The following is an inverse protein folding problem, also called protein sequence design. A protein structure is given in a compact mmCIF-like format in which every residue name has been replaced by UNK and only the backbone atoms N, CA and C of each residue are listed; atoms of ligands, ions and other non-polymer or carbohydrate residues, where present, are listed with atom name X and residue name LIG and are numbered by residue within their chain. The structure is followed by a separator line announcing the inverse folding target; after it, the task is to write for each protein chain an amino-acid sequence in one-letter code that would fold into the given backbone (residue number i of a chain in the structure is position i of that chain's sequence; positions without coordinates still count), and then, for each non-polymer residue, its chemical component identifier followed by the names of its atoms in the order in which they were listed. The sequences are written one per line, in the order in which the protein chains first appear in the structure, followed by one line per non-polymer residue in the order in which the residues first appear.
data_IF_167630637467
#
_entry.id   IF_167630637467
#
_cell.length_a   1.000
_cell.length_b   1.000
_cell.length_c   1.000
_cell.angle_alpha   90.00
_cell.angle_beta   90.00
_cell.angle_gamma   90.00
#
_symmetry.space_group_name_H-M   'P 1'
#
loop_
_entity.id
_entity.type
_entity.pdbx_description
1 polymer ?
#
# COMPACT_ATOMS: atom_id res chain seq x y z
N UNK A 1 16.20 13.23 -2.55
CA UNK A 1 15.56 13.85 -0.73
C UNK A 1 15.13 12.01 -0.64
N UNK A 2 15.72 11.79 0.57
CA UNK A 2 15.49 10.50 1.00
C UNK A 2 14.34 10.77 2.14
N UNK A 3 13.13 10.29 1.90
CA UNK A 3 11.77 10.71 2.65
C UNK A 3 12.04 9.30 3.65
N UNK A 4 11.81 9.86 4.51
CA UNK A 4 12.08 9.08 5.72
C UNK A 4 10.58 8.47 5.99
N UNK A 5 10.48 7.23 6.00
CA UNK A 5 8.61 6.70 6.25
C UNK A 5 9.14 7.06 7.69
N UNK A 6 7.68 7.25 7.97
CA UNK A 6 7.15 7.10 9.27
C UNK A 6 5.55 6.04 9.54
N UNK A 7 5.79 5.53 10.80
CA UNK A 7 4.24 5.44 11.31
C UNK A 7 3.16 6.36 11.11
N UNK A 8 2.31 5.62 10.54
CA UNK A 8 1.12 6.47 10.18
C UNK A 8 0.14 6.78 11.92
N UNK A 9 0.16 8.03 11.83
CA UNK A 9 -0.31 8.72 13.31
C UNK A 9 -1.49 9.57 13.15
N UNK A 10 -2.23 9.77 14.14
CA UNK A 10 -3.28 10.81 13.96
C UNK A 10 -3.46 12.05 13.33
N UNK A 11 -2.23 12.51 13.61
CA UNK A 11 -2.16 14.25 12.58
C UNK A 11 -1.69 13.93 10.97
N UNK A 12 -1.48 12.55 10.57
CA UNK A 12 -1.44 12.08 8.95
C UNK A 12 -2.58 12.04 8.85
N UNK A 13 -3.20 10.92 9.59
CA UNK A 13 -4.76 10.60 9.20
C UNK A 13 -6.03 12.21 9.26
N UNK A 14 -5.82 13.20 9.93
CA UNK A 14 -5.97 14.25 10.41
C UNK A 14 -5.93 15.36 8.78
N UNK A 15 -4.53 15.69 8.81
CA UNK A 15 -4.23 16.61 7.36
C UNK A 15 -4.19 15.25 5.96
N UNK A 16 -4.29 13.98 6.09
CA UNK A 16 -4.90 13.84 5.07
C UNK A 16 -6.42 13.97 4.52
N UNK A 17 -6.83 14.16 6.13
CA UNK A 17 -8.50 14.03 5.77
C UNK A 17 -8.85 15.38 5.33
N UNK A 18 -7.72 16.36 5.56
CA UNK A 18 -7.94 17.93 5.48
C UNK A 18 -7.47 18.40 3.98
N UNK A 19 -6.93 17.07 3.27
CA UNK A 19 -6.29 17.28 2.15
C UNK A 19 -4.96 18.67 2.00
N UNK A 20 -4.34 18.20 3.60
CA UNK A 20 -3.45 19.43 3.68
C UNK A 20 -1.56 19.04 3.62
N UNK A 21 -1.94 17.57 3.93
CA UNK A 21 -0.94 16.32 4.22
C UNK A 21 0.68 16.67 3.08
N UNK A 22 1.42 17.51 2.95
CA UNK A 22 2.03 17.96 2.02
C UNK A 22 3.99 16.58 1.81
N UNK A 23 3.46 15.55 2.85
CA UNK A 23 4.37 14.54 2.86
C UNK A 23 3.79 13.60 2.84
N UNK A 24 2.44 13.49 2.04
CA UNK A 24 1.91 12.30 1.86
C UNK A 24 2.12 10.79 1.62
N UNK A 25 3.77 10.88 0.96
CA UNK A 25 4.42 9.96 0.33
C UNK A 25 5.32 9.20 1.63
N UNK A 26 5.28 9.74 2.48
CA UNK A 26 6.16 9.86 3.53
C UNK A 26 5.43 8.45 4.60
N UNK A 27 4.34 8.21 4.18
CA UNK A 27 3.21 7.65 4.70
C UNK A 27 2.20 6.51 4.15
N UNK A 28 1.92 7.03 2.98
CA UNK A 28 1.28 6.00 2.12
C UNK A 28 2.16 5.61 0.60
N UNK A 29 2.00 4.25 0.44
CA UNK A 29 2.77 3.97 -0.58
C UNK A 29 3.67 2.32 0.09
N UNK A 30 4.50 2.01 -0.44
CA UNK A 30 5.51 0.75 0.09
C UNK A 30 6.88 1.57 0.00
N UNK A 31 7.21 0.81 1.87
CA UNK A 31 8.06 1.63 2.46
C UNK A 31 8.96 0.69 3.36
N UNK A 32 10.49 0.21 2.96
CA UNK A 32 11.36 -0.55 3.00
C UNK A 32 11.48 -0.02 5.11
N UNK A 33 11.43 -1.07 5.92
CA UNK A 33 11.79 -1.30 6.94
C UNK A 33 13.12 -1.58 7.46
N UNK A 34 14.15 -1.48 7.56
CA UNK A 34 15.71 -2.35 6.99
C UNK A 34 15.33 -3.27 8.27
N UNK A 35 14.97 -2.54 9.54
CA UNK A 35 15.33 -3.81 11.23
C UNK A 35 14.34 -4.17 11.39
N UNK A 36 13.32 -4.24 10.34
CA UNK A 36 11.93 -4.94 10.73
C UNK A 36 12.20 -6.51 9.67
N UNK A 37 13.26 -5.80 8.80
CA UNK A 37 13.81 -7.42 7.15
C UNK A 37 12.23 -7.60 6.42
N UNK A 38 11.22 -6.09 6.19
CA UNK A 38 10.16 -6.43 5.34
C UNK A 38 10.01 -4.73 4.49
N UNK A 39 8.58 -4.91 4.09
CA UNK A 39 8.28 -3.65 3.46
C UNK A 39 6.72 -3.49 4.40
N UNK A 40 6.79 -2.20 4.93
CA UNK A 40 5.00 -1.48 5.18
C UNK A 40 4.65 -0.75 4.01
N UNK A 41 3.30 -1.06 3.52
CA UNK A 41 2.60 -0.49 2.83
C UNK A 41 1.19 -0.43 3.69
N UNK A 42 0.49 1.00 2.76
CA UNK A 42 -0.16 1.71 3.31
C UNK A 42 -0.90 2.33 1.80
N UNK A 43 -2.32 1.96 1.92
CA UNK A 43 -2.99 2.58 0.42
C UNK A 43 -4.65 3.08 0.68
N UNK A 44 -4.83 4.60 0.79
CA UNK A 44 -6.25 4.48 0.65
C UNK A 44 -7.05 3.94 0.08
N UNK A 45 -8.10 3.29 0.20
CA UNK A 45 -9.01 2.63 -0.30
C UNK A 45 -10.72 2.96 0.84
N UNK A 46 -11.50 3.76 0.79
CA UNK A 46 -11.97 3.78 1.70
C UNK A 46 -13.49 2.90 1.81
N UNK A 47 -13.39 2.51 0.88
CA UNK A 47 -15.12 1.89 0.45
C UNK A 47 -14.69 0.36 0.19
N UNK A 48 -13.56 0.43 0.41
CA UNK A 48 -12.85 -1.63 0.28
C UNK A 48 -13.47 -2.07 1.07
N UNK A 49 -13.92 -3.30 0.80
CA UNK A 49 -14.25 -4.64 2.14
C UNK A 49 -12.91 -5.18 2.41
N UNK A 50 -12.24 -5.41 1.54
CA UNK A 50 -10.92 -6.03 1.68
C UNK A 50 -9.54 -5.56 0.93
N UNK A 51 -8.43 -5.45 1.42
CA UNK A 51 -7.17 -5.06 0.85
C UNK A 51 -6.57 -5.75 1.17
N UNK A 52 -5.51 -6.24 -0.33
CA UNK A 52 -4.37 -7.33 0.32
C UNK A 52 -2.99 -6.76 -0.53
N UNK A 53 -2.12 -7.04 -0.21
CA UNK A 53 -0.77 -7.03 -1.25
C UNK A 53 -0.59 -8.35 -2.05
N UNK A 54 -0.05 -8.47 -3.27
CA UNK A 54 -0.36 -9.62 -3.75
C UNK A 54 0.92 -9.03 -5.12
N UNK A 55 1.72 -10.29 -5.14
CA UNK A 55 3.14 -10.25 -5.58
C UNK A 55 3.75 -11.51 -6.34
N UNK A 56 4.84 -11.91 -6.59
CA UNK A 56 5.59 -12.59 -6.99
C UNK A 56 6.14 -13.66 -5.38
N UNK A 57 6.22 -12.75 -4.47
CA UNK A 57 6.93 -13.40 -2.89
C UNK A 57 5.53 -13.81 -2.64
N UNK A 58 4.03 -13.81 -3.08
CA UNK A 58 3.04 -14.85 -2.51
C UNK A 58 2.25 -15.62 -3.67
N UNK A 59 2.92 -15.37 -4.71
CA UNK A 59 2.42 -16.34 -5.94
C UNK A 59 1.37 -15.11 -6.61
N UNK A 60 0.82 -14.33 -6.04
CA UNK A 60 0.03 -13.29 -6.51
C UNK A 60 -1.67 -14.14 -6.26
N UNK A 61 -1.39 -14.56 -4.58
CA UNK A 61 -2.22 -14.89 -3.80
C UNK A 61 -3.08 -14.21 -3.40
N UNK A 62 -4.38 -13.87 -3.50
CA UNK A 62 -5.38 -12.79 -3.19
C UNK A 62 -5.83 -12.55 -1.71
N UNK A 63 -4.98 -13.33 -0.79
CA UNK A 63 -5.16 -13.42 0.70
C UNK A 63 -3.97 -13.52 1.32
N UNK A 64 -3.09 -13.28 0.41
CA UNK A 64 -1.78 -14.00 1.56
C UNK A 64 -1.43 -13.21 1.87
N UNK A 65 -1.41 -11.80 2.19
CA UNK A 65 -1.14 -10.34 2.64
C UNK A 65 -2.17 -9.38 2.94
N UNK A 66 -2.97 -9.38 3.77
CA UNK A 66 -3.96 -9.06 4.08
C UNK A 66 -3.39 -7.70 4.88
N UNK A 67 -4.53 -6.13 4.53
CA UNK A 67 -4.04 -4.95 5.47
C UNK A 67 -4.97 -5.11 6.01
N UNK A 68 -4.58 -4.52 7.51
CA UNK A 68 -6.35 -3.57 8.01
C UNK A 68 -6.58 -2.36 7.89
N UNK A 69 -7.28 -2.06 8.29
CA UNK A 69 -8.12 -0.63 8.77
C UNK A 69 -7.22 -0.18 9.56
N UNK A 70 -6.58 1.61 9.33
CA UNK A 70 -6.00 2.29 10.40
C UNK A 70 -6.65 3.20 10.57
N UNK A 71 -7.66 3.96 9.67
CA UNK A 71 -8.38 5.52 10.21
C UNK A 71 -8.01 5.83 8.30
N UNK A 72 -9.20 7.38 8.47
CA UNK A 72 -9.48 8.01 7.54
C UNK A 72 -9.75 6.62 5.86
N UNK A 73 -9.80 5.40 6.15
CA UNK A 73 -10.32 4.99 4.73
C UNK A 73 -8.61 4.06 4.61
N UNK A 74 -7.88 4.61 5.72
CA UNK A 74 -6.04 4.12 5.45
C UNK A 74 -6.24 2.41 5.65
N UNK A 75 -5.87 2.08 4.58
CA UNK A 75 -5.38 0.44 4.72
C UNK A 75 -3.71 0.06 4.75
N UNK A 76 -3.30 -0.44 6.10
CA UNK A 76 -2.12 -0.89 5.91
C UNK A 76 -1.71 -2.16 6.90
N UNK A 77 -0.44 -3.17 6.13
CA UNK A 77 0.02 -4.06 6.88
C UNK A 77 1.20 -4.19 6.37
N UNK A 78 2.64 -5.37 6.94
CA UNK A 78 3.64 -5.18 6.80
C UNK A 78 3.87 -6.67 6.33
N UNK A 79 4.70 -6.61 5.31
CA UNK A 79 5.28 -7.78 4.61
C UNK A 79 6.25 -8.46 4.64
N UNK A 80 7.02 -9.13 5.72
CA UNK A 80 8.17 -9.75 6.06
C UNK A 80 8.70 -10.25 4.57
N UNK A 81 10.41 -10.03 4.34
CA UNK A 81 10.81 -10.45 3.51
C UNK A 81 10.81 -9.73 2.05
N UNK A 82 9.89 -8.87 1.71
CA UNK A 82 9.84 -8.10 0.69
C UNK A 82 10.57 -7.07 1.07
N UNK A 83 11.19 -7.33 -0.36
CA UNK A 83 12.83 -6.58 -0.35
C UNK A 83 12.91 -5.31 -1.79
N UNK A 84 12.99 -4.22 -1.62
CA UNK A 84 12.78 -3.45 -2.41
C UNK A 84 13.82 -3.75 -3.99
N UNK A 85 12.46 -3.48 -5.06
CA UNK A 85 12.74 -4.03 -6.39
C UNK A 85 11.53 -5.29 -6.86
N UNK A 86 10.95 -5.49 -5.34
CA UNK A 86 9.77 -6.69 -5.28
C UNK A 86 8.10 -6.09 -5.93
N UNK A 87 8.01 -6.46 -7.08
CA UNK A 87 6.89 -6.24 -7.68
C UNK A 87 5.78 -6.63 -7.04
N UNK A 88 4.53 -5.61 -6.83
CA UNK A 88 3.67 -5.57 -6.00
C UNK A 88 2.09 -5.03 -7.03
N UNK A 89 1.28 -5.05 -6.32
CA UNK A 89 -0.28 -4.47 -6.68
C UNK A 89 -1.18 -4.72 -5.71
N UNK A 90 -1.92 -3.94 -5.41
CA UNK A 90 -3.33 -4.04 -4.04
C UNK A 90 -4.23 -4.88 -4.74
N UNK A 91 -4.75 -5.74 -4.23
CA UNK A 91 -6.02 -6.78 -4.41
C UNK A 91 -6.75 -6.12 -3.23
N UNK A 92 -8.01 -5.24 -4.02
CA UNK A 92 -8.95 -4.54 -3.75
C UNK A 92 -10.45 -5.68 -3.86
N UNK A 93 -11.30 -5.73 -2.68
CA UNK A 93 -12.57 -6.13 -2.76
C UNK A 93 -13.43 -4.70 -2.26
N UNK A 94 -14.22 -4.24 -3.18
CA UNK A 94 -15.21 -3.14 -2.80
C UNK A 94 -16.61 -3.72 -2.18
N UNK A 95 -17.45 -2.88 -1.50
CA UNK A 95 -18.08 -3.40 -0.83
C UNK A 95 -19.20 -2.71 -1.47
N UNK A 96 -18.80 -1.71 -2.59
CA UNK A 96 -19.62 -0.93 -4.04
C UNK A 96 -19.66 -2.20 -5.43
N UNK A 97 -20.88 -3.14 -5.54
CA UNK A 97 -20.91 -3.88 -7.15
C UNK A 97 -20.13 -4.51 -7.23
N UNK A 98 -19.76 -5.58 -5.95
CA UNK A 98 -18.80 -6.33 -5.96
C UNK A 98 -17.45 -6.15 -6.74
N UNK A 99 -17.04 -5.53 -7.83
CA UNK A 99 -16.05 -4.93 -7.92
C UNK A 99 -14.98 -5.17 -6.89
N UNK A 100 -13.49 -6.14 -8.00
CA UNK A 100 -12.64 -6.14 -7.47
C UNK A 100 -11.36 -6.56 -8.50
N UNK A 101 -10.33 -5.79 -8.11
CA UNK A 101 -9.66 -5.74 -9.12
C UNK A 101 -7.84 -5.50 -8.59
N UNK A 102 -6.85 -5.85 -8.87
CA UNK A 102 -5.68 -5.99 -8.70
C UNK A 102 -5.26 -4.68 -9.10
N UNK A 103 -4.44 -3.48 -9.01
CA UNK A 103 -3.80 -1.77 -8.45
C UNK A 103 -2.69 -2.14 -8.43
N UNK A 104 -2.56 -1.25 -9.42
CA UNK A 104 -0.57 -0.33 -9.24
C UNK A 104 -1.06 0.70 -7.71
N UNK A 105 0.02 0.74 -6.91
CA UNK A 105 0.28 1.23 -6.11
C UNK A 105 -0.31 2.55 -6.68
N UNK A 106 -1.10 4.02 -6.29
CA UNK A 106 -1.24 5.12 -6.56
C UNK A 106 0.35 6.22 -5.89
N UNK A 107 1.03 6.06 -5.27
CA UNK A 107 1.88 6.02 -5.00
C UNK A 107 3.21 5.51 -4.78
N UNK A 108 3.44 4.87 -5.78
CA UNK A 108 4.34 3.79 -6.11
C UNK A 108 5.52 4.61 -6.90
N UNK A 109 7.06 3.88 -6.01
CA UNK A 109 8.07 4.94 -6.42
C UNK A 109 8.68 4.31 -8.02
N UNK A 110 8.04 3.43 -8.18
CA UNK A 110 8.77 2.58 -9.86
C UNK A 110 7.98 1.52 -9.84
N UNK A 111 7.42 1.80 -11.08
CA UNK A 111 7.13 0.82 -12.04
C UNK A 111 7.09 0.06 -13.31
N UNK A 112 6.53 -0.94 -13.99
CA UNK A 112 6.79 -1.93 -14.79
C UNK A 112 7.06 -1.20 -15.80
N UNK A 113 7.91 -1.65 -16.71
CA UNK A 113 7.31 -1.15 -18.12
C UNK A 113 6.77 -1.69 -18.91
N UNK A 114 5.81 -1.06 -19.73
CA UNK A 114 4.44 -0.94 -20.32
C UNK A 114 4.82 -2.17 -21.36
N UNK A 115 3.29 -3.46 -21.29
CA UNK A 115 2.44 -3.22 -21.30
C UNK A 115 2.01 -3.79 -19.64
N UNK A 116 3.38 -4.55 -18.81
CA UNK A 116 3.12 -4.66 -17.37
C UNK A 116 2.73 -3.52 -16.77
N UNK A 117 1.75 -3.95 -15.16
CA UNK A 117 1.30 -2.92 -14.39
C UNK A 117 1.28 -2.79 -13.10
N UNK A 118 2.72 -3.89 -12.68
CA UNK A 118 3.06 -3.86 -11.05
C UNK A 118 4.12 -2.40 -10.98
N UNK A 119 3.62 -1.99 -9.68
CA UNK A 119 4.29 -1.27 -9.02
C UNK A 119 5.58 -2.04 -8.59
N UNK A 120 6.95 -1.23 -8.06
CA UNK A 120 8.06 -2.07 -7.56
C UNK A 120 8.52 -1.12 -6.16
#
# INVERSE_FOLDING_TARGET
MQTFFHSLNENDIYLFQEGTHVKLADVLGAHIIPEQGGTQFSVWAPNARSVSVVGPFNGWHRDATPLSRSGGGIWQGFAPGVASGSHYKYWVESNLNDYRAAKADPLGFFHDTPPETASI
#
